data_IF_803602250780
#
_entry.id   IF_803602250780
#
_cell.length_a   1.000
_cell.length_b   1.000
_cell.length_c   1.000
_cell.angle_alpha   90.00
_cell.angle_beta   90.00
_cell.angle_gamma   90.00
#
_symmetry.space_group_name_H-M   'P 1'
#
loop_
_entity.id
_entity.type
_entity.pdbx_description
1 polymer ?
#
# COMPACT_ATOMS: atom_id res chain seq x y z
N UNK A 1 17.96 4.09 6.24
CA UNK A 1 17.39 3.32 7.22
C UNK A 1 15.80 3.84 7.09
N UNK A 2 15.25 2.48 7.54
CA UNK A 2 13.16 2.51 7.25
C UNK A 2 12.80 3.87 8.17
N UNK A 3 13.25 4.63 9.73
CA UNK A 3 12.90 5.60 9.89
C UNK A 3 12.70 6.98 9.08
N UNK A 4 14.06 7.15 8.63
CA UNK A 4 13.89 7.83 7.38
C UNK A 4 13.42 7.80 6.40
N UNK A 5 12.69 6.40 5.72
CA UNK A 5 11.99 6.33 4.37
C UNK A 5 10.47 6.54 5.03
N UNK A 6 9.98 5.94 6.45
CA UNK A 6 8.46 6.08 6.71
C UNK A 6 8.19 7.53 6.57
N UNK A 7 9.29 8.48 7.14
CA UNK A 7 8.72 10.00 7.98
C UNK A 7 9.49 10.78 6.93
N UNK A 8 10.13 10.60 5.47
CA UNK A 8 10.78 11.55 5.36
C UNK A 8 10.25 12.67 4.41
N UNK A 9 8.98 12.66 4.57
CA UNK A 9 8.43 14.30 4.08
C UNK A 9 6.96 14.38 4.85
N UNK A 10 6.85 13.45 5.95
CA UNK A 10 5.32 13.43 6.95
C UNK A 10 6.01 14.41 8.28
N UNK A 11 5.09 15.62 8.27
CA UNK A 11 4.84 16.63 9.45
C UNK A 11 4.18 16.63 10.52
N UNK A 12 3.59 15.10 10.05
CA UNK A 12 2.12 14.69 11.36
C UNK A 12 3.44 13.81 12.92
N UNK A 13 3.88 13.32 12.14
CA UNK A 13 4.68 12.43 12.83
C UNK A 13 6.42 12.58 12.86
N UNK A 14 6.88 12.45 13.83
CA UNK A 14 8.28 12.42 14.13
C UNK A 14 8.80 11.11 13.51
N UNK A 15 9.97 11.00 13.10
CA UNK A 15 10.69 9.52 12.62
C UNK A 15 10.01 7.87 13.65
N UNK A 16 10.67 8.50 14.49
CA UNK A 16 10.65 7.40 15.37
C UNK A 16 8.61 6.95 15.82
N UNK A 17 8.40 8.42 16.26
CA UNK A 17 6.82 7.60 16.00
C UNK A 17 6.18 6.89 15.24
N UNK A 18 6.77 7.18 13.89
CA UNK A 18 5.91 6.33 13.14
C UNK A 18 6.55 5.31 12.77
N UNK A 19 7.29 5.21 13.50
CA UNK A 19 8.23 3.41 13.04
C UNK A 19 7.31 2.54 14.32
N UNK A 20 7.44 3.36 15.71
CA UNK A 20 7.41 2.63 16.32
C UNK A 20 5.89 2.44 16.15
N UNK A 21 4.73 3.21 15.97
CA UNK A 21 3.91 2.77 15.37
C UNK A 21 3.56 1.64 14.52
N UNK A 22 4.46 1.61 13.42
CA UNK A 22 4.26 0.68 12.54
C UNK A 22 4.45 -0.53 12.95
N UNK A 23 5.18 -0.41 14.15
CA UNK A 23 6.36 -1.98 14.31
C UNK A 23 5.34 -3.03 15.53
N UNK A 24 4.21 -1.56 15.67
CA UNK A 24 3.73 -2.56 17.19
C UNK A 24 2.13 -3.16 16.73
N UNK A 25 2.26 -2.94 15.31
CA UNK A 25 1.00 -3.14 14.01
C UNK A 25 1.12 -5.15 13.79
N UNK A 26 2.51 -5.64 13.89
CA UNK A 26 3.03 -6.18 13.23
C UNK A 26 3.61 -7.61 15.41
N UNK A 27 3.77 -8.86 15.15
CA UNK A 27 4.20 -9.57 15.89
C UNK A 27 5.64 -9.71 15.87
N UNK A 28 6.25 -9.67 16.93
CA UNK A 28 7.45 -9.40 16.76
C UNK A 28 8.36 -10.44 16.31
N UNK A 29 8.01 -11.99 15.98
CA UNK A 29 8.79 -12.91 15.04
C UNK A 29 8.66 -12.33 13.23
N UNK A 30 8.07 -11.41 12.91
CA UNK A 30 8.06 -11.06 11.10
C UNK A 30 8.39 -9.46 11.44
N UNK A 31 9.09 -8.76 12.24
CA UNK A 31 9.35 -7.34 12.23
C UNK A 31 10.65 -7.50 11.70
N UNK A 32 11.80 -8.52 11.04
CA UNK A 32 12.63 -8.15 10.55
C UNK A 32 12.26 -8.62 8.96
N UNK A 33 11.34 -9.57 8.78
CA UNK A 33 10.85 -9.23 7.54
C UNK A 33 10.13 -7.96 7.32
N UNK A 34 9.19 -7.40 7.68
CA UNK A 34 8.57 -6.39 7.17
C UNK A 34 9.46 -5.21 7.26
N UNK A 35 10.63 -5.27 7.87
CA UNK A 35 11.24 -3.83 7.76
C UNK A 35 11.99 -4.23 6.41
N UNK A 36 11.80 -5.59 5.37
CA UNK A 36 13.19 -5.92 4.31
C UNK A 36 11.74 -5.38 3.07
N UNK A 37 10.54 -5.60 3.68
CA UNK A 37 9.18 -5.69 2.47
C UNK A 37 9.13 -4.03 2.88
N UNK A 38 9.36 -2.97 3.65
CA UNK A 38 8.91 -1.78 3.73
C UNK A 38 9.81 -1.17 3.33
N UNK A 39 11.49 -1.43 3.21
CA UNK A 39 12.06 -0.96 2.31
C UNK A 39 12.49 -1.34 0.83
N UNK A 40 11.61 -2.35 0.46
CA UNK A 40 11.35 -2.61 -1.18
C UNK A 40 10.21 -2.08 -1.36
N UNK A 41 9.08 -1.52 -0.76
CA UNK A 41 8.08 -0.95 -0.96
C UNK A 41 8.03 0.38 -1.36
N UNK A 42 8.99 0.93 -1.04
CA UNK A 42 9.55 2.54 -1.11
C UNK A 42 10.78 2.51 -2.15
N UNK A 43 11.59 1.88 -2.45
CA UNK A 43 12.72 2.07 -2.74
C UNK A 43 12.68 1.82 -3.96
N UNK A 44 11.42 0.26 -4.51
CA UNK A 44 11.68 0.34 -5.77
C UNK A 44 10.20 0.63 -6.35
N UNK A 45 10.40 0.64 -7.83
CA UNK A 45 9.05 1.50 -8.38
C UNK A 45 8.02 0.62 -8.83
N UNK A 46 8.24 -0.86 -8.91
CA UNK A 46 7.47 -1.53 -9.53
C UNK A 46 6.75 -2.72 -8.19
N UNK A 47 5.88 -3.47 -8.70
CA UNK A 47 5.27 -4.19 -7.69
C UNK A 47 5.17 -3.85 -6.51
N UNK A 48 4.40 -2.41 -6.37
CA UNK A 48 4.00 -1.75 -4.93
C UNK A 48 2.70 -2.18 -4.58
N UNK A 49 1.71 -2.57 -5.66
CA UNK A 49 0.71 -3.52 -4.59
C UNK A 49 0.74 -5.03 -3.98
N UNK A 50 2.07 -5.68 -4.79
CA UNK A 50 1.84 -6.52 -3.98
C UNK A 50 2.63 -6.85 -2.83
N UNK A 51 3.48 -5.85 -2.67
CA UNK A 51 4.48 -5.31 -1.50
C UNK A 51 3.68 -5.13 -0.44
N UNK A 52 2.76 -4.24 -0.67
CA UNK A 52 1.88 -3.65 -0.06
C UNK A 52 0.92 -4.74 0.72
N UNK A 53 0.13 -5.65 0.12
CA UNK A 53 -0.37 -6.81 0.49
C UNK A 53 0.59 -7.67 1.54
N UNK A 54 1.90 -8.01 1.10
CA UNK A 54 2.67 -8.87 1.56
C UNK A 54 2.91 -8.19 2.96
N UNK A 55 3.02 -6.58 2.95
CA UNK A 55 3.15 -5.99 4.77
C UNK A 55 1.82 -6.28 4.96
N UNK A 56 0.66 -6.03 4.57
CA UNK A 56 -0.42 -5.96 5.33
C UNK A 56 -0.87 -7.82 5.85
N UNK A 57 -0.54 -8.34 5.23
CA UNK A 57 -0.78 -9.86 5.51
C UNK A 57 0.10 -10.49 6.97
N UNK A 58 1.25 -9.76 6.87
CA UNK A 58 2.27 -9.73 7.92
C UNK A 58 2.04 -9.26 9.45
N UNK A 59 0.62 -8.25 9.08
CA UNK A 59 0.59 -7.63 10.52
C UNK A 59 -0.53 -8.25 11.27
N UNK A 60 -0.92 -8.11 12.63
CA UNK A 60 -1.67 -8.75 13.40
C UNK A 60 -3.02 -8.77 12.94
N UNK A 61 -3.93 -9.81 13.01
CA UNK A 61 -5.06 -9.98 12.18
C UNK A 61 -6.06 -8.64 12.65
N UNK A 62 -5.86 -7.79 13.79
CA UNK A 62 -7.02 -7.18 14.01
C UNK A 62 -6.51 -5.40 13.51
N UNK A 63 -5.41 -5.59 13.27
CA UNK A 63 -4.52 -4.32 12.86
C UNK A 63 -4.34 -4.42 11.16
N UNK A 64 -4.86 -5.25 10.15
CA UNK A 64 -5.14 -5.11 9.06
C UNK A 64 -5.79 -4.62 8.04
N UNK A 65 -7.06 -3.46 8.84
CA UNK A 65 -7.59 -2.38 8.40
C UNK A 65 -7.23 -1.26 8.21
N UNK A 66 -5.77 -1.69 8.80
CA UNK A 66 -5.56 -0.12 8.98
C UNK A 66 -4.73 -0.05 7.60
N UNK A 67 -4.12 -0.88 6.82
CA UNK A 67 -3.79 -0.66 5.07
C UNK A 67 -4.57 -0.75 4.33
N UNK A 68 -4.38 0.62 3.58
CA UNK A 68 -5.71 0.80 2.73
C UNK A 68 -5.20 1.02 1.30
N UNK A 69 -5.29 0.74 0.21
CA UNK A 69 -5.59 1.08 -1.18
C UNK A 69 -6.13 1.34 -1.91
N UNK A 70 -6.08 3.12 -2.12
CA UNK A 70 -7.30 3.41 -3.05
C UNK A 70 -6.76 3.85 -5.01
N UNK A 71 -7.68 3.12 -5.36
CA UNK A 71 -7.46 3.00 -7.21
C UNK A 71 -8.65 4.16 -7.37
N UNK A 72 -7.62 5.25 -8.29
CA UNK A 72 -8.75 6.32 -8.97
C UNK A 72 -8.58 6.16 -10.59
N UNK A 73 -9.39 6.33 -11.44
CA UNK A 73 -9.20 6.05 -12.95
C UNK A 73 -9.64 7.71 -13.55
N UNK A 74 -8.48 8.02 -14.09
CA UNK A 74 -8.64 9.10 -14.99
C UNK A 74 -8.48 9.36 -16.41
N UNK A 75 -8.37 10.36 -17.24
CA UNK A 75 -8.45 10.66 -18.45
C UNK A 75 -7.43 11.38 -18.65
N UNK A 76 -6.35 11.24 -19.46
CA UNK A 76 -5.21 12.33 -20.12
C UNK A 76 -5.41 13.22 -21.02
N UNK A 77 -5.11 13.78 -21.72
CA UNK A 77 -5.13 14.93 -23.16
C UNK A 77 -4.88 14.13 -23.87
N UNK A 78 -4.58 12.91 -24.22
CA UNK A 78 -4.42 11.91 -25.16
C UNK A 78 -5.65 10.97 -25.12
N UNK A 79 -6.87 11.08 -24.61
CA UNK A 79 -7.69 10.12 -24.02
C UNK A 79 -7.52 9.02 -22.96
N UNK A 80 -6.14 8.56 -22.65
CA UNK A 80 -5.33 7.76 -22.10
C UNK A 80 -5.64 7.26 -20.81
N UNK A 81 -6.13 6.56 -20.54
CA UNK A 81 -7.14 6.13 -19.16
C UNK A 81 -5.64 5.64 -18.12
N UNK A 82 -5.57 7.08 -17.26
CA UNK A 82 -4.48 7.02 -16.43
C UNK A 82 -5.49 6.40 -15.00
N UNK A 83 -4.45 5.19 -14.36
CA UNK A 83 -4.78 4.46 -13.21
C UNK A 83 -3.91 5.10 -12.05
N UNK A 84 -4.37 5.92 -11.28
CA UNK A 84 -3.55 6.10 -10.02
C UNK A 84 -3.94 5.38 -8.79
N UNK A 85 -3.04 5.11 -8.34
CA UNK A 85 -3.04 4.40 -6.84
C UNK A 85 -2.40 4.74 -5.58
N UNK A 86 -3.22 4.66 -4.68
CA UNK A 86 -2.35 5.42 -3.19
C UNK A 86 -2.63 4.66 -2.38
N UNK A 87 -1.40 4.18 -1.40
CA UNK A 87 -1.07 3.54 -0.25
C UNK A 87 -1.07 3.93 1.13
N UNK A 88 -2.23 3.49 2.04
CA UNK A 88 -2.45 4.59 3.04
C UNK A 88 -2.56 3.62 4.48
N UNK A 89 -2.01 4.24 5.20
CA UNK A 89 -2.08 4.02 6.35
C UNK A 89 -2.64 4.51 7.42
N UNK A 90 -4.08 3.88 7.99
CA UNK A 90 -4.92 4.57 9.34
C UNK A 90 -4.09 4.41 10.04
N UNK A 91 -4.08 5.58 10.99
CA UNK A 91 -2.92 5.58 11.98
C UNK A 91 -4.19 6.38 13.17
N UNK A 92 -5.46 6.54 13.30
CA UNK A 92 -6.54 6.74 14.19
C UNK A 92 -6.79 5.45 15.16
N UNK A 93 -7.19 5.41 15.98
CA UNK A 93 -7.36 4.40 17.35
C UNK A 93 -7.97 3.24 16.90
N UNK A 94 -9.30 3.89 15.76
CA UNK A 94 -10.42 3.18 15.43
C UNK A 94 -10.57 3.50 14.23
N UNK A 95 -11.40 2.29 13.09
CA UNK A 95 -11.69 2.26 11.71
C UNK A 95 -12.62 3.43 11.84
N UNK A 96 -13.10 3.89 13.09
CA UNK A 96 -14.22 5.09 12.24
C UNK A 96 -13.73 6.26 12.49
N UNK A 97 -11.97 6.52 12.68
CA UNK A 97 -11.19 7.76 12.87
C UNK A 97 -10.67 7.60 11.43
N UNK A 98 -10.71 9.35 10.72
CA UNK A 98 -10.25 9.66 9.03
C UNK A 98 -8.78 9.77 9.33
N UNK A 99 -8.07 9.76 10.18
CA UNK A 99 -6.47 9.74 10.26
C UNK A 99 -6.09 8.76 9.24
N UNK A 100 -5.14 8.91 8.72
CA UNK A 100 -4.63 8.27 7.78
C UNK A 100 -3.47 8.89 6.88
N UNK A 101 -1.94 8.30 6.68
CA UNK A 101 -1.18 8.85 6.34
C UNK A 101 -1.03 8.06 4.83
N UNK A 102 -0.33 8.54 3.73
CA UNK A 102 -0.32 8.07 2.77
C UNK A 102 1.19 7.75 2.71
N UNK A 103 1.63 6.47 2.41
CA UNK A 103 3.26 6.41 2.30
C UNK A 103 3.65 5.83 1.45
N UNK A 104 2.99 5.98 0.11
CA UNK A 104 3.16 5.55 -1.02
C UNK A 104 2.17 5.92 -2.03
N UNK A 105 2.39 6.09 -3.31
CA UNK A 105 1.33 6.18 -4.77
C UNK A 105 2.26 6.11 -6.03
N UNK A 106 1.51 5.63 -6.49
CA UNK A 106 2.17 5.06 -7.68
C UNK A 106 1.05 5.80 -9.56
N UNK A 107 1.47 5.58 -10.41
CA UNK A 107 0.43 5.79 -11.81
C UNK A 107 0.88 5.18 -13.02
N UNK A 108 -0.17 4.54 -13.29
CA UNK A 108 -0.12 3.10 -14.45
C UNK A 108 -0.85 3.85 -15.39
N UNK A 109 -0.80 3.32 -16.82
CA UNK A 109 -1.33 3.52 -17.53
C UNK A 109 -2.88 2.19 -17.56
N UNK A 110 -4.12 2.32 -18.00
CA UNK A 110 -4.80 1.44 -18.02
C UNK A 110 -3.94 -0.44 -18.41
N UNK A 111 -3.44 -0.45 -19.72
CA UNK A 111 -3.29 -1.48 -20.12
C UNK A 111 -1.80 -2.14 -18.58
N UNK A 112 -1.16 -0.91 -18.47
CA UNK A 112 -0.22 -1.78 -17.10
C UNK A 112 -0.93 -2.25 -16.09
N UNK A 113 -1.69 -1.80 -15.96
CA UNK A 113 -2.87 -1.58 -14.68
C UNK A 113 -3.22 -3.16 -14.68
N UNK A 114 -3.93 -3.64 -15.84
CA UNK A 114 -4.53 -4.85 -16.38
C UNK A 114 -3.33 -6.05 -16.21
N UNK A 115 -2.36 -5.66 -16.35
CA UNK A 115 -1.02 -6.57 -16.48
C UNK A 115 -0.64 -7.06 -15.27
N UNK A 116 -0.25 -5.88 -14.37
CA UNK A 116 -0.23 -6.57 -13.30
C UNK A 116 -1.76 -6.99 -12.40
N UNK A 117 -2.89 -6.70 -12.69
CA UNK A 117 -3.73 -7.96 -12.27
C UNK A 117 -3.71 -8.80 -12.71
N UNK A 118 -3.06 -9.10 -14.15
CA UNK A 118 -2.89 -10.49 -14.68
C UNK A 118 -1.95 -11.58 -13.54
N UNK A 119 -0.99 -10.99 -12.94
CA UNK A 119 -0.32 -11.59 -12.17
C UNK A 119 -0.12 -11.97 -10.57
N UNK A 120 -0.98 -11.22 -10.16
CA UNK A 120 -2.08 -11.30 -9.14
C UNK A 120 -3.63 -12.59 -9.45
N UNK A 121 -3.09 -13.25 -8.28
CA UNK A 121 -4.04 -14.36 -8.50
C UNK A 121 -5.43 -14.49 -7.37
N UNK A 122 -5.32 -13.05 -6.62
CA UNK A 122 -6.85 -12.18 -5.88
C UNK A 122 -8.33 -12.72 -7.03
N UNK A 123 -9.21 -12.49 -5.66
CA UNK A 123 -10.57 -13.13 -6.21
C UNK A 123 -10.65 -11.86 -6.64
N UNK A 124 -10.29 -10.64 -6.80
CA UNK A 124 -10.75 -9.71 -7.51
C UNK A 124 -10.37 -9.35 -8.65
N UNK A 125 -9.13 -9.96 -9.38
CA UNK A 125 -8.68 -10.53 -10.67
C UNK A 125 -9.59 -11.42 -11.14
N UNK A 126 -10.43 -12.30 -10.71
CA UNK A 126 -11.17 -13.34 -11.30
C UNK A 126 -12.22 -12.31 -11.65
N UNK A 127 -13.19 -11.71 -10.70
CA UNK A 127 -14.25 -11.38 -10.99
C UNK A 127 -13.95 -10.41 -11.57
N UNK A 128 -13.00 -9.66 -12.14
CA UNK A 128 -12.59 -8.63 -13.08
C UNK A 128 -12.73 -9.12 -14.72
N UNK A 129 -12.29 -10.37 -14.45
CA UNK A 129 -11.91 -10.76 -15.96
C UNK A 129 -12.79 -11.88 -16.14
N UNK A 130 -12.93 -12.34 -15.64
CA UNK A 130 -14.10 -13.96 -15.38
C UNK A 130 -15.56 -13.06 -15.68
N UNK A 131 -16.38 -11.83 -15.64
CA UNK A 131 -16.99 -11.56 -15.88
C UNK A 131 -17.39 -11.30 -17.12
N UNK A 132 -16.14 -10.41 -17.64
CA UNK A 132 -15.99 -9.86 -19.54
C UNK A 132 -15.30 -11.32 -20.14
N UNK A 133 -15.69 -12.38 -19.81
CA UNK A 133 -14.69 -13.66 -20.52
C UNK A 133 -15.78 -13.79 -21.27
#
# INVERSE_FOLDING_TARGET
DIENILDGKGDLFKKRTLWEFVRDLFPGSHIKEVKGLIYEFVTKVDNKAEVFDKIKSLAKKEQQWRFSTKTDFTTNENNEVIVSRSFNLYTGATSNDNEKKQVSSERLTLDNYIDDLHFDNSPLKRFMFDDYA
#
